data_IF_403867176199
#
_entry.id   IF_403867176199
#
_cell.length_a   1.000
_cell.length_b   1.000
_cell.length_c   1.000
_cell.angle_alpha   90.00
_cell.angle_beta   90.00
_cell.angle_gamma   90.00
#
_symmetry.space_group_name_H-M   'P 1'
#
loop_
_entity.id
_entity.type
_entity.pdbx_description
1 polymer ?
#
# COMPACT_ATOMS: atom_id res chain seq x y z
N UNK A 1 -14.75 37.60 -19.30
CA UNK A 1 -13.87 37.87 -20.25
C UNK A 1 -13.18 36.36 -21.04
N UNK A 2 -12.53 36.44 -22.21
CA UNK A 2 -12.27 35.61 -22.72
C UNK A 2 -10.58 35.74 -22.56
N UNK A 3 -10.00 35.23 -22.25
CA UNK A 3 -8.50 35.38 -22.23
C UNK A 3 -7.39 35.04 -23.69
N UNK A 4 -7.07 36.06 -24.21
CA UNK A 4 -6.67 36.22 -25.69
C UNK A 4 -5.16 36.14 -25.63
N UNK A 5 -4.91 35.24 -25.89
CA UNK A 5 -3.31 34.80 -26.00
C UNK A 5 -2.79 35.24 -27.22
N UNK A 6 -2.11 36.23 -27.28
CA UNK A 6 -1.55 36.89 -28.72
C UNK A 6 -0.01 35.52 -28.45
N UNK A 7 -0.52 35.11 -29.83
CA UNK A 7 1.27 34.23 -29.88
C UNK A 7 1.95 34.82 -31.24
N UNK A 8 2.97 35.10 -30.94
CA UNK A 8 3.95 35.52 -32.04
C UNK A 8 3.84 34.69 -33.51
N UNK A 9 4.70 35.15 -34.66
CA UNK A 9 4.14 35.29 -36.04
C UNK A 9 4.86 33.82 -36.13
N UNK A 10 5.81 33.42 -35.38
CA UNK A 10 6.62 31.69 -35.20
C UNK A 10 6.02 31.31 -34.92
N UNK A 11 4.86 31.01 -33.44
CA UNK A 11 4.51 29.72 -33.19
C UNK A 11 3.58 29.01 -34.36
N UNK A 12 2.87 30.03 -34.79
CA UNK A 12 1.42 29.70 -35.91
C UNK A 12 2.30 28.78 -36.93
N UNK A 13 3.65 28.72 -37.27
CA UNK A 13 3.95 27.62 -38.43
C UNK A 13 4.13 26.40 -37.29
N UNK A 14 4.28 26.06 -36.10
CA UNK A 14 4.12 24.90 -35.49
C UNK A 14 3.21 24.26 -35.13
N UNK A 15 1.38 25.00 -35.60
CA UNK A 15 0.16 24.30 -35.77
C UNK A 15 -0.33 24.03 -36.59
N UNK A 16 -0.80 22.77 -37.22
CA UNK A 16 -0.91 22.87 -38.87
C UNK A 16 -2.17 23.22 -39.04
N UNK A 17 -2.48 24.24 -39.07
CA UNK A 17 -4.45 24.58 -39.08
C UNK A 17 -4.81 24.41 -40.80
N UNK A 18 -5.61 23.36 -41.03
CA UNK A 18 -5.72 23.35 -42.51
C UNK A 18 -6.32 24.31 -42.64
N UNK A 19 -6.34 24.33 -44.16
CA UNK A 19 -7.75 25.36 -44.65
C UNK A 19 -8.27 25.23 -44.97
N UNK A 20 -9.64 26.24 -44.64
CA UNK A 20 -11.10 26.13 -44.91
C UNK A 20 -11.75 25.54 -46.08
N UNK A 21 -12.19 24.65 -46.23
CA UNK A 21 -12.82 23.77 -47.76
C UNK A 21 -14.13 24.78 -47.83
N UNK A 22 -13.86 25.00 -49.56
CA UNK A 22 -14.84 25.09 -49.71
C UNK A 22 -16.16 25.12 -49.63
N UNK A 23 -16.86 23.93 -49.42
CA UNK A 23 -18.17 23.14 -49.10
C UNK A 23 -18.24 23.06 -47.21
N UNK A 24 -17.34 23.77 -46.65
CA UNK A 24 -17.79 23.80 -45.26
C UNK A 24 -18.32 24.68 -45.04
N UNK A 25 -18.70 25.04 -43.89
CA UNK A 25 -19.14 26.53 -43.12
C UNK A 25 -18.22 27.10 -42.47
N UNK A 26 -18.14 28.26 -41.64
CA UNK A 26 -17.19 28.61 -41.35
C UNK A 26 -17.24 28.31 -39.76
N UNK A 27 -18.15 27.76 -39.07
CA UNK A 27 -18.48 27.19 -37.70
C UNK A 27 -17.82 25.75 -37.71
N UNK A 28 -18.02 24.91 -39.17
CA UNK A 28 -17.48 23.61 -39.07
C UNK A 28 -15.65 23.54 -39.09
N UNK A 29 -15.26 24.91 -40.08
CA UNK A 29 -14.13 25.16 -39.81
C UNK A 29 -13.31 25.37 -38.04
N UNK A 30 -13.90 26.12 -37.50
CA UNK A 30 -13.67 26.43 -36.57
C UNK A 30 -13.93 25.28 -35.24
N UNK A 31 -14.52 24.50 -35.56
CA UNK A 31 -14.81 23.35 -34.95
C UNK A 31 -13.86 22.48 -35.05
N UNK A 32 -13.46 22.41 -36.00
CA UNK A 32 -12.48 21.79 -36.44
C UNK A 32 -11.24 21.85 -36.25
N UNK A 33 -10.86 22.98 -36.57
CA UNK A 33 -9.27 23.33 -35.67
C UNK A 33 -9.45 23.60 -34.02
N UNK A 34 -10.41 23.79 -33.39
CA UNK A 34 -10.31 23.58 -31.86
C UNK A 34 -10.08 22.04 -32.05
N UNK A 35 -10.39 20.91 -32.40
CA UNK A 35 -10.03 19.91 -32.42
C UNK A 35 -8.85 19.45 -32.24
N UNK A 36 -8.14 19.72 -33.80
CA UNK A 36 -6.79 19.87 -33.76
C UNK A 36 -5.40 20.07 -32.51
N UNK A 37 -6.07 21.02 -32.23
CA UNK A 37 -5.79 22.33 -31.35
C UNK A 37 -5.82 21.03 -30.11
N UNK A 38 -6.73 20.96 -29.28
CA UNK A 38 -6.69 20.36 -28.37
C UNK A 38 -6.34 18.65 -28.53
N UNK A 39 -6.05 18.18 -29.61
CA UNK A 39 -5.42 16.94 -29.72
C UNK A 39 -3.85 17.18 -29.35
N UNK A 40 -3.00 17.90 -30.21
CA UNK A 40 -1.90 18.53 -30.23
C UNK A 40 -1.88 18.95 -28.57
N UNK A 41 -2.38 19.39 -27.73
CA UNK A 41 -2.18 18.99 -26.51
C UNK A 41 -1.47 18.05 -25.35
N UNK A 42 -3.40 17.28 -26.15
CA UNK A 42 -2.84 15.68 -24.83
C UNK A 42 -1.91 14.62 -25.63
N UNK A 43 -0.98 15.61 -26.72
CA UNK A 43 0.07 14.08 -27.20
C UNK A 43 1.02 14.33 -26.37
N UNK A 44 0.93 15.73 -25.47
CA UNK A 44 1.97 15.97 -24.28
C UNK A 44 1.99 15.34 -22.93
N UNK A 45 0.98 15.22 -22.79
CA UNK A 45 0.45 14.36 -21.25
C UNK A 45 0.17 13.02 -21.12
N UNK A 46 0.02 12.18 -22.33
CA UNK A 46 -0.35 10.57 -22.08
C UNK A 46 0.95 10.21 -22.14
N UNK A 47 2.21 10.39 -22.16
CA UNK A 47 3.39 9.33 -22.18
C UNK A 47 3.84 9.51 -20.56
N UNK A 48 3.35 10.76 -19.83
CA UNK A 48 4.35 11.28 -18.64
C UNK A 48 2.89 10.37 -17.77
N UNK A 49 1.42 10.30 -17.39
CA UNK A 49 0.67 9.58 -17.01
C UNK A 49 0.60 8.25 -16.79
N UNK A 50 1.08 7.16 -17.83
CA UNK A 50 0.96 6.01 -17.85
C UNK A 50 2.37 5.64 -16.69
N UNK A 51 3.54 6.52 -16.88
CA UNK A 51 4.70 6.08 -16.53
C UNK A 51 4.69 6.20 -15.01
N UNK A 52 3.94 7.36 -14.41
CA UNK A 52 3.44 7.63 -13.20
C UNK A 52 2.80 6.90 -12.68
N UNK A 53 1.30 6.00 -13.07
CA UNK A 53 0.21 5.37 -12.63
C UNK A 53 1.21 3.65 -12.19
N UNK A 54 2.12 3.44 -13.11
CA UNK A 54 2.59 1.86 -13.14
C UNK A 54 4.25 2.37 -11.61
N UNK A 55 4.25 3.77 -11.57
CA UNK A 55 5.56 4.27 -10.15
C UNK A 55 4.88 3.79 -9.20
N UNK A 56 3.78 4.45 -9.25
CA UNK A 56 3.06 4.46 -8.05
C UNK A 56 2.35 3.21 -7.37
N UNK A 57 2.08 2.39 -8.47
CA UNK A 57 1.79 1.11 -8.24
C UNK A 57 2.34 0.11 -7.86
N UNK A 58 3.81 0.64 -7.95
CA UNK A 58 5.46 -0.24 -7.42
C UNK A 58 5.26 0.20 -5.75
N UNK A 59 5.13 1.31 -5.82
CA UNK A 59 5.66 1.98 -4.50
C UNK A 59 4.51 1.34 -3.89
N UNK A 60 3.36 1.88 -4.07
CA UNK A 60 1.55 0.72 -3.18
C UNK A 60 2.38 -0.66 -3.04
N UNK A 61 2.90 -1.29 -3.77
CA UNK A 61 3.39 -2.79 -3.54
C UNK A 61 3.91 -3.02 -2.71
N UNK A 62 5.15 -2.59 -3.16
CA UNK A 62 6.67 -2.41 -1.63
C UNK A 62 5.64 -2.22 -0.37
N UNK A 63 5.32 -0.86 -0.42
CA UNK A 63 4.24 -0.71 1.12
C UNK A 63 3.43 -1.67 1.53
N UNK A 64 3.09 -2.57 0.87
CA UNK A 64 2.20 -3.67 1.13
C UNK A 64 3.02 -4.44 1.65
N UNK A 65 3.99 -4.71 1.03
CA UNK A 65 4.73 -6.21 1.46
C UNK A 65 5.78 -5.64 2.67
N UNK A 66 6.03 -4.49 2.72
CA UNK A 66 7.06 -4.01 4.22
C UNK A 66 5.77 -4.26 5.36
N UNK A 67 4.70 -3.58 5.24
CA UNK A 67 3.64 -3.55 5.92
C UNK A 67 2.81 -5.11 6.40
N UNK A 68 3.34 -6.31 5.42
CA UNK A 68 3.00 -7.76 5.73
C UNK A 68 3.80 -8.31 6.59
N UNK A 69 5.45 -7.85 6.15
CA UNK A 69 6.42 -8.54 6.74
C UNK A 69 6.35 -8.05 8.41
N UNK A 70 6.01 -6.44 9.05
CA UNK A 70 6.29 -6.37 9.89
C UNK A 70 5.29 -6.99 10.48
N UNK A 71 3.70 -7.32 10.01
CA UNK A 71 2.31 -7.73 10.67
C UNK A 71 2.98 -8.96 11.18
N UNK A 72 3.78 -10.63 10.12
CA UNK A 72 4.01 -11.18 10.53
C UNK A 72 4.62 -11.50 11.71
N UNK A 73 5.95 -10.49 11.92
CA UNK A 73 7.20 -10.43 12.91
C UNK A 73 6.28 -10.40 14.18
N UNK A 74 5.13 -8.99 14.14
CA UNK A 74 4.21 -8.75 15.46
C UNK A 74 3.67 -9.78 15.56
N UNK A 75 2.97 -10.78 14.60
CA UNK A 75 2.08 -11.90 14.95
C UNK A 75 2.84 -13.20 15.94
N UNK A 76 4.85 -13.05 15.03
CA UNK A 76 4.98 -14.42 15.77
C UNK A 76 5.51 -14.18 17.13
N UNK A 77 5.98 -12.42 17.38
CA UNK A 77 6.34 -12.12 19.34
C UNK A 77 5.13 -12.26 19.64
N UNK A 78 4.13 -11.24 19.20
CA UNK A 78 2.67 -11.46 20.39
C UNK A 78 2.63 -13.42 20.96
N UNK A 79 2.53 -13.97 19.39
CA UNK A 79 2.42 -15.44 20.31
C UNK A 79 3.68 -15.62 21.16
N UNK A 80 4.87 -15.75 21.15
CA UNK A 80 5.45 -16.19 21.77
C UNK A 80 5.76 -15.22 22.85
N UNK A 81 4.91 -14.00 23.18
CA UNK A 81 4.62 -13.21 24.68
C UNK A 81 3.62 -14.01 25.57
N UNK A 82 2.78 -15.23 24.59
CA UNK A 82 1.80 -15.99 25.39
C UNK A 82 2.56 -17.18 26.16
N UNK A 83 3.42 -17.53 25.36
CA UNK A 83 4.25 -18.66 25.95
C UNK A 83 4.90 -18.30 27.29
N UNK A 84 5.84 -16.96 27.49
CA UNK A 84 5.98 -16.09 28.65
C UNK A 84 4.89 -15.89 29.62
N UNK A 85 5.03 -15.65 30.88
CA UNK A 85 6.09 -16.95 31.50
C UNK A 85 5.51 -18.16 32.32
N UNK A 86 4.63 -18.37 31.10
CA UNK A 86 4.01 -19.76 31.41
C UNK A 86 5.33 -21.09 31.48
N UNK A 87 6.33 -21.13 31.43
CA UNK A 87 7.83 -21.94 31.70
C UNK A 87 8.24 -21.67 32.97
N UNK A 88 8.49 -20.63 33.18
CA UNK A 88 8.65 -20.14 34.62
C UNK A 88 7.95 -20.54 35.63
N UNK A 89 6.69 -20.52 35.07
CA UNK A 89 5.47 -20.76 36.47
C UNK A 89 5.28 -22.36 36.49
N UNK A 90 4.81 -22.79 35.56
CA UNK A 90 5.16 -24.36 35.24
C UNK A 90 6.37 -24.72 36.54
N UNK A 91 7.59 -24.77 36.47
CA UNK A 91 8.51 -24.75 37.45
C UNK A 91 8.72 -24.72 38.24
N UNK A 92 8.31 -23.15 38.79
CA UNK A 92 8.20 -22.99 40.27
C UNK A 92 6.81 -23.70 40.89
N UNK A 93 5.45 -23.91 40.51
CA UNK A 93 4.88 -24.75 40.71
C UNK A 93 4.83 -26.01 40.85
N UNK A 94 5.72 -26.85 40.14
CA UNK A 94 5.96 -28.30 39.81
C UNK A 94 6.76 -28.41 41.39
N UNK A 95 7.92 -27.64 41.33
CA UNK A 95 8.98 -27.43 42.28
C UNK A 95 8.01 -27.22 43.95
N UNK A 96 6.87 -26.50 43.95
CA UNK A 96 6.53 -26.51 45.58
C UNK A 96 5.50 -27.62 45.50
N UNK A 97 5.06 -28.16 44.56
CA UNK A 97 4.46 -29.95 44.60
C UNK A 97 5.40 -30.49 45.11
N UNK A 98 6.75 -31.03 44.27
CA UNK A 98 7.65 -31.82 44.90
C UNK A 98 7.77 -31.56 46.39
N UNK A 99 7.88 -30.31 46.97
CA UNK A 99 8.70 -29.86 48.53
C UNK A 99 7.31 -30.62 49.00
N UNK A 100 6.50 -30.30 48.48
CA UNK A 100 5.11 -31.19 49.45
C UNK A 100 5.30 -32.08 49.56
N UNK A 101 5.42 -32.97 48.25
CA UNK A 101 5.06 -34.10 48.63
C UNK A 101 6.54 -34.99 48.83
N UNK A 102 7.61 -34.46 49.72
CA UNK A 102 8.65 -34.75 50.16
C UNK A 102 8.88 -34.34 51.59
N UNK A 103 7.42 -33.54 51.90
CA UNK A 103 7.32 -33.44 53.38
C UNK A 103 7.73 -34.85 54.18
N UNK A 104 7.93 -34.57 55.34
CA UNK A 104 7.49 -35.76 56.22
C UNK A 104 6.68 -35.72 56.98
N UNK A 105 5.75 -34.60 56.90
CA UNK A 105 4.56 -35.20 57.70
C UNK A 105 3.45 -35.63 56.64
N UNK A 106 3.59 -35.50 55.07
CA UNK A 106 2.81 -35.62 54.21
C UNK A 106 3.31 -37.06 53.79
N UNK A 107 4.16 -37.77 54.17
CA UNK A 107 4.69 -39.09 53.27
C UNK A 107 4.47 -39.62 54.69
N UNK A 108 4.64 -39.26 56.28
CA UNK A 108 3.85 -40.19 57.01
C UNK A 108 2.27 -40.70 56.64
N UNK A 109 1.44 -39.71 56.02
CA UNK A 109 0.25 -40.02 56.01
C UNK A 109 0.23 -40.81 54.73
N UNK A 110 0.65 -40.83 53.55
CA UNK A 110 0.40 -41.10 52.48
C UNK A 110 1.23 -42.78 52.96
N UNK A 111 1.92 -43.20 53.65
CA UNK A 111 2.30 -44.77 54.24
C UNK A 111 1.47 -45.59 55.18
N UNK A 112 0.41 -44.37 55.48
CA UNK A 112 -0.65 -45.30 56.55
C UNK A 112 -1.86 -45.57 55.21
N UNK A 113 -2.01 -45.14 54.56
CA UNK A 113 -2.85 -46.35 53.67
C UNK A 113 -2.64 -47.12 52.13
N UNK A 114 -1.58 -47.15 52.06
CA UNK A 114 -1.30 -48.29 51.93
C UNK A 114 -1.12 -49.84 52.55
N UNK A 115 -2.28 -50.40 52.17
CA UNK A 115 -2.43 -51.61 52.99
C UNK A 115 -1.95 -52.98 52.67
#
# INVERSE_FOLDING_TARGET
MQDVIRLETQYWSLVEIPKQEKAETVPAFVLRACAIMEKTQKSGEGVKTSSKLAEEAAEKRERIERLNGNFISLQSEYVSSKLYPMFPRYTMLKDMIKDIMHDPDYMEVCHEVDP
#
